data_IF_322211765412
#
_entry.id   IF_322211765412
#
_cell.length_a   1.000
_cell.length_b   1.000
_cell.length_c   1.000
_cell.angle_alpha   90.00
_cell.angle_beta   90.00
_cell.angle_gamma   90.00
#
_symmetry.space_group_name_H-M   'P 1'
#
loop_
_entity.id
_entity.type
_entity.pdbx_description
1 polymer ?
#
# COMPACT_ATOMS: atom_id res chain seq x y z
N UNK A 1 47.03 -36.76 -83.74
CA UNK A 1 47.23 -37.93 -83.45
C UNK A 1 48.29 -38.39 -82.76
N UNK A 2 48.20 -38.77 -81.41
CA UNK A 2 49.26 -39.08 -80.86
C UNK A 2 49.52 -40.49 -81.19
N UNK A 3 51.02 -40.57 -81.76
CA UNK A 3 51.51 -41.60 -82.43
C UNK A 3 51.37 -42.88 -81.97
N UNK A 4 51.22 -43.00 -80.20
CA UNK A 4 51.36 -44.36 -79.46
C UNK A 4 49.95 -44.78 -79.24
N UNK A 5 48.82 -43.87 -79.50
CA UNK A 5 47.31 -44.52 -79.38
C UNK A 5 47.18 -45.20 -80.68
N UNK A 6 47.28 -44.42 -81.77
CA UNK A 6 47.49 -45.07 -83.06
C UNK A 6 48.09 -46.67 -83.23
N UNK A 7 49.27 -46.71 -82.29
CA UNK A 7 49.86 -47.73 -82.29
C UNK A 7 49.38 -48.90 -81.48
N UNK A 8 48.65 -48.21 -80.26
CA UNK A 8 47.90 -49.19 -79.02
C UNK A 8 46.55 -49.82 -79.92
N UNK A 9 45.65 -49.11 -80.95
CA UNK A 9 44.72 -49.39 -81.45
C UNK A 9 44.60 -50.56 -82.72
N UNK A 10 46.04 -50.22 -83.41
CA UNK A 10 46.84 -51.26 -84.10
C UNK A 10 46.84 -52.74 -83.49
N UNK A 11 47.07 -52.57 -82.42
CA UNK A 11 48.01 -53.52 -81.35
C UNK A 11 46.44 -53.81 -80.89
N UNK A 12 45.12 -53.75 -80.36
CA UNK A 12 44.22 -54.18 -80.06
C UNK A 12 43.22 -54.73 -81.42
N UNK A 13 43.16 -54.24 -82.43
CA UNK A 13 42.52 -54.60 -83.52
C UNK A 13 43.39 -56.06 -84.19
N UNK A 14 44.91 -56.17 -84.20
CA UNK A 14 45.22 -57.31 -84.29
C UNK A 14 45.41 -58.46 -83.73
N UNK A 15 44.97 -58.06 -82.10
CA UNK A 15 45.06 -59.12 -81.25
C UNK A 15 43.93 -59.66 -81.46
N UNK A 16 42.53 -58.99 -81.40
CA UNK A 16 41.38 -59.25 -81.92
C UNK A 16 40.90 -60.47 -82.99
N UNK A 17 41.85 -59.62 -84.45
CA UNK A 17 41.84 -60.55 -85.50
C UNK A 17 42.37 -62.12 -85.58
N UNK A 18 43.78 -62.01 -84.43
CA UNK A 18 44.17 -63.21 -84.67
C UNK A 18 43.58 -64.19 -83.73
N UNK A 19 42.82 -63.48 -82.76
CA UNK A 19 41.86 -64.55 -81.66
C UNK A 19 40.99 -64.90 -82.30
N UNK A 20 39.90 -64.25 -83.06
CA UNK A 20 38.91 -64.89 -84.09
C UNK A 20 39.31 -65.67 -85.01
N UNK A 21 40.69 -65.31 -85.22
CA UNK A 21 41.07 -66.54 -86.55
C UNK A 21 41.61 -67.95 -85.39
N UNK A 22 42.03 -67.68 -84.02
CA UNK A 22 42.51 -69.17 -83.49
C UNK A 22 40.96 -69.33 -83.02
N UNK A 23 39.73 -69.06 -83.39
CA UNK A 23 38.48 -69.30 -82.58
C UNK A 23 38.26 -69.29 -81.75
N UNK A 24 38.76 -67.98 -80.78
CA UNK A 24 38.24 -67.40 -79.25
C UNK A 24 39.26 -68.34 -78.46
N UNK A 25 39.37 -69.93 -79.04
CA UNK A 25 40.10 -71.01 -78.20
C UNK A 25 41.52 -70.54 -77.55
N UNK A 26 42.45 -70.09 -78.35
CA UNK A 26 44.10 -69.63 -78.46
C UNK A 26 44.32 -68.34 -77.77
N UNK A 27 44.74 -67.67 -76.94
CA UNK A 27 45.29 -66.26 -76.84
C UNK A 27 46.37 -66.19 -77.89
N UNK A 28 46.55 -65.01 -78.95
CA UNK A 28 47.44 -64.59 -80.07
C UNK A 28 49.03 -64.67 -78.96
N UNK A 29 50.15 -65.10 -79.72
CA UNK A 29 51.13 -64.78 -79.34
C UNK A 29 51.29 -63.33 -79.30
N UNK A 30 52.45 -62.65 -78.18
CA UNK A 30 52.83 -60.93 -78.76
C UNK A 30 53.71 -60.91 -79.63
N UNK A 31 54.47 -61.76 -80.11
CA UNK A 31 55.54 -61.88 -81.59
C UNK A 31 54.03 -61.32 -82.68
N UNK A 32 53.28 -62.44 -82.69
CA UNK A 32 52.38 -62.36 -83.69
C UNK A 32 51.01 -61.22 -84.00
N UNK A 33 50.79 -60.68 -82.42
CA UNK A 33 50.20 -59.54 -82.99
C UNK A 33 51.04 -58.27 -83.26
N UNK A 34 52.55 -58.37 -82.81
CA UNK A 34 53.47 -57.21 -83.10
C UNK A 34 53.48 -56.91 -84.27
N UNK A 35 53.48 -58.12 -85.15
CA UNK A 35 54.07 -58.34 -86.34
C UNK A 35 52.71 -58.13 -87.46
N UNK A 36 51.68 -58.09 -86.88
CA UNK A 36 50.40 -58.06 -87.67
C UNK A 36 50.49 -56.19 -87.49
N UNK A 37 50.44 -55.65 -86.56
CA UNK A 37 50.17 -54.68 -85.92
C UNK A 37 51.18 -53.38 -86.60
N UNK A 38 52.51 -53.88 -86.68
CA UNK A 38 53.94 -53.53 -87.22
C UNK A 38 54.06 -52.56 -85.84
N UNK A 39 53.61 -53.00 -84.88
CA UNK A 39 54.44 -52.20 -83.27
C UNK A 39 55.40 -52.42 -82.98
N UNK A 40 56.45 -51.60 -82.06
CA UNK A 40 57.34 -51.95 -80.71
C UNK A 40 56.89 -52.93 -80.03
N UNK A 41 58.07 -54.00 -79.91
CA UNK A 41 57.84 -55.08 -78.91
C UNK A 41 57.17 -54.20 -77.18
N UNK A 42 57.68 -53.65 -76.80
CA UNK A 42 57.54 -52.95 -75.62
C UNK A 42 55.50 -52.55 -75.59
N UNK A 43 55.17 -51.78 -76.34
CA UNK A 43 53.91 -51.34 -76.83
C UNK A 43 52.89 -52.39 -76.97
N UNK A 44 53.66 -53.62 -77.78
CA UNK A 44 52.37 -55.16 -78.31
C UNK A 44 52.55 -55.59 -76.73
N UNK A 45 53.86 -55.84 -75.68
CA UNK A 45 53.24 -56.90 -74.65
C UNK A 45 52.43 -55.65 -73.72
N UNK A 46 52.63 -54.45 -73.23
CA UNK A 46 52.10 -53.97 -72.63
C UNK A 46 50.59 -54.08 -73.03
N UNK A 47 49.76 -53.43 -74.46
CA UNK A 47 48.87 -53.71 -75.18
C UNK A 47 48.12 -54.99 -74.51
N UNK A 48 48.79 -56.09 -75.27
CA UNK A 48 48.21 -57.45 -74.87
C UNK A 48 48.34 -58.03 -73.85
N UNK A 49 48.94 -57.86 -72.26
CA UNK A 49 48.63 -57.86 -71.12
C UNK A 49 47.17 -57.47 -70.52
N UNK A 50 47.33 -55.91 -70.96
CA UNK A 50 45.72 -55.44 -70.64
C UNK A 50 44.73 -56.10 -71.52
N UNK A 51 44.57 -56.43 -72.89
CA UNK A 51 43.40 -56.93 -73.44
C UNK A 51 43.35 -58.35 -73.28
N UNK A 52 44.22 -59.18 -72.79
CA UNK A 52 43.95 -60.29 -72.04
C UNK A 52 43.47 -60.45 -70.85
N UNK A 53 43.38 -59.54 -69.89
CA UNK A 53 43.52 -59.06 -68.51
C UNK A 53 41.33 -58.95 -68.81
N UNK A 54 41.12 -58.03 -69.89
CA UNK A 54 40.03 -57.17 -70.26
C UNK A 54 38.68 -58.39 -70.73
N UNK A 55 39.56 -59.38 -71.46
CA UNK A 55 39.21 -60.75 -72.22
C UNK A 55 39.14 -61.66 -70.62
N UNK A 56 39.57 -61.95 -70.12
CA UNK A 56 39.61 -63.16 -68.57
C UNK A 56 38.28 -62.22 -67.61
N UNK A 57 37.67 -61.49 -67.96
CA UNK A 57 36.65 -61.16 -67.23
C UNK A 57 35.24 -61.04 -67.55
N UNK A 58 34.51 -62.01 -66.65
CA UNK A 58 32.97 -63.01 -66.65
C UNK A 58 32.14 -61.47 -66.77
N UNK A 59 31.30 -61.91 -67.61
CA UNK A 59 30.23 -60.59 -67.28
C UNK A 59 29.26 -61.01 -66.07
N UNK A 60 28.95 -59.77 -65.44
CA UNK A 60 27.87 -59.74 -64.69
C UNK A 60 26.37 -59.77 -64.97
N UNK A 61 26.06 -60.81 -63.97
CA UNK A 61 23.91 -61.26 -64.04
C UNK A 61 23.88 -60.31 -63.23
N UNK A 62 22.73 -59.20 -63.93
CA UNK A 62 22.16 -58.56 -63.38
C UNK A 62 21.08 -59.05 -62.63
N UNK A 63 20.59 -59.02 -61.69
CA UNK A 63 19.36 -59.87 -60.91
C UNK A 63 18.29 -58.37 -60.89
N UNK A 64 17.20 -59.09 -61.50
CA UNK A 64 15.93 -58.59 -61.63
C UNK A 64 15.32 -58.48 -60.53
N UNK A 65 14.94 -57.85 -59.24
CA UNK A 65 13.96 -58.23 -58.29
C UNK A 65 12.75 -58.49 -58.70
N UNK A 66 11.88 -59.83 -57.97
CA UNK A 66 10.65 -59.92 -58.28
C UNK A 66 9.88 -59.06 -58.13
N UNK A 67 8.20 -59.27 -59.30
CA UNK A 67 7.57 -57.98 -59.25
C UNK A 67 6.48 -58.17 -58.08
N UNK A 68 6.12 -59.16 -57.25
CA UNK A 68 6.07 -59.00 -56.23
C UNK A 68 6.68 -58.65 -54.86
N UNK A 69 7.78 -58.42 -54.80
CA UNK A 69 8.48 -58.00 -53.69
C UNK A 69 8.68 -56.01 -54.50
N UNK A 70 8.74 -55.83 -55.41
CA UNK A 70 8.37 -54.60 -56.18
C UNK A 70 7.20 -54.10 -55.31
N UNK A 71 5.82 -54.51 -56.01
CA UNK A 71 4.54 -54.46 -55.30
C UNK A 71 4.72 -53.60 -54.13
N UNK A 72 4.70 -55.17 -53.47
CA UNK A 72 4.65 -55.21 -51.93
C UNK A 72 6.01 -54.16 -51.00
N UNK A 73 6.79 -53.64 -51.65
CA UNK A 73 7.59 -52.37 -51.06
C UNK A 73 7.10 -51.24 -51.78
N UNK A 74 6.34 -50.59 -53.19
CA UNK A 74 5.62 -50.07 -53.05
C UNK A 74 4.53 -49.51 -52.08
N UNK A 75 3.81 -50.34 -51.83
CA UNK A 75 2.50 -50.56 -50.59
C UNK A 75 3.37 -49.83 -49.59
N UNK A 76 4.15 -50.72 -48.54
CA UNK A 76 4.93 -50.59 -47.32
C UNK A 76 5.38 -49.44 -47.47
N UNK A 77 6.00 -48.01 -48.74
CA UNK A 77 6.73 -46.83 -48.34
C UNK A 77 4.86 -45.90 -48.52
N UNK A 78 3.77 -46.35 -49.20
CA UNK A 78 2.97 -46.04 -48.95
C UNK A 78 2.17 -45.89 -47.44
N UNK A 79 2.21 -47.05 -47.04
CA UNK A 79 1.73 -47.30 -45.91
C UNK A 79 2.53 -46.43 -44.56
N UNK A 80 4.21 -46.45 -44.76
CA UNK A 80 4.93 -45.81 -44.22
C UNK A 80 4.94 -44.58 -44.11
N UNK A 81 4.57 -43.68 -45.13
CA UNK A 81 3.89 -42.02 -45.42
C UNK A 81 2.69 -41.50 -44.80
N UNK A 82 1.24 -42.44 -45.10
CA UNK A 82 0.97 -42.00 -44.42
C UNK A 82 0.66 -42.36 -43.07
N UNK A 83 0.83 -43.15 -42.39
CA UNK A 83 1.06 -42.92 -41.05
C UNK A 83 2.00 -42.19 -40.39
N UNK A 84 3.25 -41.68 -41.01
CA UNK A 84 3.71 -40.84 -40.69
C UNK A 84 3.39 -39.37 -40.68
N UNK A 85 2.31 -39.05 -41.32
CA UNK A 85 1.61 -37.41 -42.00
C UNK A 85 0.80 -37.79 -41.15
N UNK A 86 0.19 -39.24 -40.32
CA UNK A 86 -1.18 -39.05 -39.44
C UNK A 86 -0.62 -38.95 -38.39
N UNK A 87 0.82 -39.00 -37.82
CA UNK A 87 1.78 -38.37 -36.70
C UNK A 87 1.98 -37.44 -36.53
N UNK A 88 2.62 -36.66 -37.95
CA UNK A 88 2.93 -35.20 -37.69
C UNK A 88 1.57 -34.62 -37.76
N UNK A 89 0.57 -34.99 -38.61
CA UNK A 89 -0.94 -33.99 -38.38
C UNK A 89 -1.38 -33.64 -36.97
N UNK A 90 -1.27 -35.20 -36.12
CA UNK A 90 -1.63 -35.22 -34.63
C UNK A 90 -0.47 -34.30 -33.85
N UNK A 91 0.73 -34.50 -33.94
CA UNK A 91 1.87 -33.46 -33.64
C UNK A 91 1.62 -32.16 -33.58
N UNK A 92 0.99 -31.65 -34.69
CA UNK A 92 0.39 -30.20 -35.03
C UNK A 92 -0.32 -30.27 -34.27
N UNK A 93 -1.55 -30.65 -34.17
CA UNK A 93 -2.68 -30.72 -33.71
C UNK A 93 -2.55 -30.26 -31.98
N UNK A 94 -2.31 -31.33 -31.80
CA UNK A 94 -1.52 -31.25 -30.20
C UNK A 94 -0.74 -30.01 -29.54
N UNK A 95 0.50 -29.48 -30.12
CA UNK A 95 1.20 -28.00 -30.18
C UNK A 95 0.22 -26.98 -31.04
N UNK A 96 -0.54 -27.20 -31.79
CA UNK A 96 -1.77 -25.69 -31.53
C UNK A 96 -2.59 -25.52 -30.67
N UNK A 97 -2.86 -26.78 -29.88
CA UNK A 97 -3.52 -26.77 -28.87
C UNK A 97 -2.90 -26.18 -27.93
N UNK A 98 -1.59 -27.41 -27.49
CA UNK A 98 -1.06 -26.31 -26.61
C UNK A 98 -0.70 -24.99 -26.46
N UNK A 99 -0.03 -24.22 -27.71
CA UNK A 99 0.23 -23.25 -27.87
C UNK A 99 -1.47 -22.06 -27.65
N UNK A 100 -2.02 -22.26 -28.07
CA UNK A 100 -3.64 -21.91 -27.81
C UNK A 100 -3.88 -21.75 -26.10
N UNK A 101 -3.92 -22.81 -25.61
CA UNK A 101 -4.10 -23.22 -24.19
C UNK A 101 -2.92 -21.69 -23.57
N UNK A 102 -1.84 -22.21 -23.53
CA UNK A 102 -0.70 -21.27 -22.76
C UNK A 102 -0.97 -19.71 -23.12
N UNK A 103 -1.68 -19.45 -24.51
CA UNK A 103 -1.62 -18.08 -25.05
C UNK A 103 -3.45 -17.47 -23.99
N UNK A 104 -4.08 -18.08 -23.98
CA UNK A 104 -5.14 -18.04 -22.65
C UNK A 104 -4.85 -17.94 -21.92
N UNK A 105 -3.78 -18.67 -20.80
CA UNK A 105 -3.29 -18.74 -19.45
C UNK A 105 -2.50 -17.34 -19.19
N UNK A 106 -1.81 -17.00 -20.39
CA UNK A 106 -1.09 -15.83 -20.12
C UNK A 106 -2.58 -14.02 -20.21
N UNK A 107 -2.94 -14.62 -21.23
CA UNK A 107 -3.98 -13.43 -21.49
C UNK A 107 -5.07 -13.69 -19.88
N UNK A 108 -5.11 -14.77 -19.94
CA UNK A 108 -5.88 -14.59 -18.20
C UNK A 108 -5.32 -13.46 -17.37
N UNK A 109 -3.44 -14.65 -16.83
CA UNK A 109 -3.16 -13.89 -15.83
C UNK A 109 -2.62 -12.31 -16.22
N UNK A 110 -2.36 -12.09 -17.28
CA UNK A 110 -2.21 -10.47 -17.65
C UNK A 110 -3.74 -9.15 -17.46
N UNK A 111 -5.17 -10.32 -17.56
CA UNK A 111 -6.16 -9.40 -16.62
C UNK A 111 -6.34 -9.19 -15.47
N UNK A 112 -6.19 -10.57 -14.66
CA UNK A 112 -6.15 -10.59 -13.24
C UNK A 112 -5.15 -9.59 -12.46
N UNK A 113 -3.74 -9.23 -13.93
CA UNK A 113 -2.91 -8.91 -12.89
C UNK A 113 -3.42 -7.33 -12.74
N UNK A 114 -4.10 -6.51 -14.43
CA UNK A 114 -4.10 -5.36 -14.72
C UNK A 114 -5.93 -5.52 -13.26
N UNK A 115 -7.06 -6.59 -13.39
CA UNK A 115 -7.62 -6.25 -12.28
C UNK A 115 -7.35 -5.78 -11.39
N UNK A 116 -5.85 -6.41 -10.62
CA UNK A 116 -5.53 -6.65 -9.36
C UNK A 116 -4.67 -4.53 -9.23
N UNK A 117 -3.81 -4.59 -10.18
CA UNK A 117 -3.44 -3.24 -10.05
C UNK A 117 -4.45 -1.98 -10.26
N UNK A 118 -5.77 -2.28 -10.94
CA UNK A 118 -6.78 -0.84 -11.01
C UNK A 118 -7.17 -1.31 -9.15
N UNK A 119 -7.71 -2.26 -8.37
CA UNK A 119 -8.38 -2.30 -7.53
C UNK A 119 -7.09 -2.00 -6.37
N UNK A 120 -6.21 -1.89 -6.76
CA UNK A 120 -4.96 -1.55 -5.70
C UNK A 120 -4.61 0.10 -5.79
N UNK A 121 -5.29 0.56 -6.92
CA UNK A 121 -5.31 1.88 -7.14
C UNK A 121 -6.23 2.49 -6.62
N UNK A 122 -7.42 2.04 -6.72
CA UNK A 122 -8.69 2.74 -5.92
C UNK A 122 -8.63 2.34 -4.55
N UNK A 123 -7.92 1.54 -3.76
CA UNK A 123 -7.36 1.44 -2.71
C UNK A 123 -6.61 2.19 -1.70
N UNK A 124 -5.62 2.48 -2.14
CA UNK A 124 -4.33 3.90 -2.30
C UNK A 124 -5.03 5.13 -2.33
N UNK A 125 -6.43 5.41 -3.32
CA UNK A 125 -6.86 6.35 -3.55
C UNK A 125 -7.96 6.87 -1.90
N UNK A 126 -8.65 5.64 -2.24
CA UNK A 126 -9.40 6.15 -1.01
C UNK A 126 -8.77 6.06 0.46
N UNK A 127 -7.66 5.31 0.94
CA UNK A 127 -6.80 5.41 1.76
C UNK A 127 -6.11 6.34 2.21
N UNK A 128 -5.54 7.55 0.96
CA UNK A 128 -5.23 8.71 1.09
C UNK A 128 -6.61 9.81 1.17
N UNK A 129 -7.61 9.67 0.76
CA UNK A 129 -8.78 10.37 0.92
C UNK A 129 -8.55 10.11 2.69
N UNK A 130 -8.67 8.98 3.32
CA UNK A 130 -9.32 8.84 4.71
C UNK A 130 -8.48 9.24 5.38
N UNK A 131 -6.35 9.29 4.71
CA UNK A 131 -5.98 10.22 5.28
C UNK A 131 -5.85 11.79 5.91
N UNK A 132 -6.56 12.22 4.59
CA UNK A 132 -6.64 13.87 4.78
C UNK A 132 -8.12 14.08 5.15
N UNK A 133 -9.07 13.37 5.29
CA UNK A 133 -9.84 13.65 6.04
C UNK A 133 -9.93 13.21 7.51
N UNK A 134 -8.85 12.70 8.22
CA UNK A 134 -8.57 12.39 9.56
C UNK A 134 -7.45 13.87 10.05
N UNK A 135 -6.63 13.94 8.97
CA UNK A 135 -5.62 15.45 8.96
C UNK A 135 -6.86 16.04 9.22
N UNK A 136 -7.49 16.81 8.41
CA UNK A 136 -8.03 18.05 8.74
C UNK A 136 -9.30 17.66 10.29
N UNK A 137 -9.48 16.35 10.61
CA UNK A 137 -10.25 16.20 11.53
C UNK A 137 -9.62 16.45 12.88
N UNK A 138 -8.34 16.05 13.07
CA UNK A 138 -7.30 16.21 13.93
C UNK A 138 -6.84 17.58 14.09
N UNK A 139 -6.54 18.57 12.79
CA UNK A 139 -6.54 19.81 12.83
C UNK A 139 -7.59 21.03 13.65
N UNK A 140 -9.08 20.63 13.31
CA UNK A 140 -10.06 21.10 13.87
C UNK A 140 -10.22 20.87 15.23
N UNK A 141 -9.75 19.68 15.97
CA UNK A 141 -9.82 19.01 17.31
C UNK A 141 -8.66 19.69 17.91
N UNK A 142 -7.81 20.05 17.75
CA UNK A 142 -6.04 21.27 18.13
C UNK A 142 -6.69 22.08 18.41
N UNK A 143 -7.27 22.79 17.35
CA UNK A 143 -8.04 24.14 17.13
C UNK A 143 -8.94 24.35 18.15
N UNK A 144 -9.96 23.67 18.69
CA UNK A 144 -10.59 23.62 19.26
C UNK A 144 -10.21 23.39 20.83
N UNK A 145 -9.29 22.51 21.01
CA UNK A 145 -8.82 22.03 21.99
C UNK A 145 -7.95 23.57 22.30
N UNK A 146 -7.44 24.36 21.82
CA UNK A 146 -6.82 25.59 22.27
C UNK A 146 -7.53 26.80 22.31
N UNK A 147 -8.79 26.69 21.54
CA UNK A 147 -9.82 27.31 22.20
C UNK A 147 -10.54 27.23 23.61
N UNK A 148 -10.65 25.92 23.83
CA UNK A 148 -11.27 25.55 25.05
C UNK A 148 -10.56 25.64 26.39
N UNK A 149 -8.78 25.11 26.11
CA UNK A 149 -8.11 26.11 26.99
C UNK A 149 -7.66 27.51 27.60
N UNK A 150 -8.27 27.89 26.14
CA UNK A 150 -7.71 29.84 26.91
C UNK A 150 -9.14 30.37 26.69
N UNK A 151 -10.54 29.64 27.19
CA UNK A 151 -11.80 29.88 27.45
C UNK A 151 -11.71 29.33 29.32
N UNK A 152 -10.96 28.54 29.47
CA UNK A 152 -10.70 27.86 30.90
C UNK A 152 -10.28 28.57 31.58
N UNK A 153 -8.98 29.15 31.31
CA UNK A 153 -7.68 30.24 31.40
C UNK A 153 -8.32 31.63 31.58
N UNK A 154 -9.00 31.72 30.74
CA UNK A 154 -9.60 33.24 31.41
C UNK A 154 -10.94 33.24 32.22
N UNK A 155 -11.89 32.15 32.98
CA UNK A 155 -12.99 31.90 33.68
C UNK A 155 -12.36 31.46 34.94
N UNK A 156 -10.92 30.90 35.12
CA UNK A 156 -10.24 30.69 36.18
C UNK A 156 -9.81 31.87 36.76
N UNK A 157 -8.92 33.14 35.79
CA UNK A 157 -8.84 34.47 36.09
C UNK A 157 -10.09 35.36 36.65
N UNK A 158 -11.39 35.21 36.36
CA UNK A 158 -12.25 35.88 36.63
C UNK A 158 -12.58 35.43 37.83
N UNK A 159 -12.73 33.96 38.25
CA UNK A 159 -13.31 33.53 39.66
C UNK A 159 -11.82 33.74 40.51
N UNK A 160 -10.26 34.10 40.24
CA UNK A 160 -9.74 35.17 41.33
C UNK A 160 -10.10 35.94 41.51
N UNK A 161 -10.42 36.97 40.68
CA UNK A 161 -11.11 38.15 40.48
C UNK A 161 -11.91 38.70 41.80
N UNK A 162 -13.29 37.27 41.15
CA UNK A 162 -14.34 37.80 42.20
C UNK A 162 -14.55 37.03 43.71
N UNK A 163 -13.19 36.43 43.56
CA UNK A 163 -12.79 35.72 45.20
C UNK A 163 -11.95 36.95 45.87
N UNK A 164 -10.68 37.35 45.27
CA UNK A 164 -10.60 38.78 46.09
C UNK A 164 -11.37 39.86 46.21
N UNK A 165 -12.38 40.29 45.32
CA UNK A 165 -13.71 40.74 45.55
C UNK A 165 -14.86 40.54 46.66
N UNK A 166 -15.06 39.48 46.96
CA UNK A 166 -15.58 38.73 47.82
C UNK A 166 -15.31 39.05 49.09
N UNK A 167 -13.66 38.22 49.81
CA UNK A 167 -12.61 38.60 50.81
C UNK A 167 -12.64 40.37 50.72
N UNK A 168 -12.55 41.12 49.85
CA UNK A 168 -12.50 42.50 50.44
C UNK A 168 -14.02 42.89 50.74
N UNK A 169 -14.99 42.58 50.06
CA UNK A 169 -16.22 42.84 50.37
C UNK A 169 -16.61 42.48 52.15
N UNK A 170 -16.22 41.09 52.04
CA UNK A 170 -16.16 40.85 53.75
C UNK A 170 -15.74 41.08 54.98
N UNK A 171 -14.22 41.65 54.70
CA UNK A 171 -13.37 42.47 55.20
C UNK A 171 -14.24 44.08 55.62
N UNK A 172 -14.61 44.55 54.69
CA UNK A 172 -15.53 46.05 55.08
C UNK A 172 -16.52 45.78 55.45
N UNK A 173 -17.51 44.52 55.37
CA UNK A 173 -18.85 44.31 55.66
C UNK A 173 -18.56 44.14 57.36
N UNK A 174 -17.35 43.34 57.73
CA UNK A 174 -17.24 43.09 59.36
C UNK A 174 -16.57 44.97 60.12
N UNK A 175 -15.68 45.11 59.65
CA UNK A 175 -15.60 46.99 59.93
C UNK A 175 -16.67 47.54 60.19
N UNK A 176 -17.75 47.62 59.28
CA UNK A 176 -18.28 48.71 59.28
C UNK A 176 -19.68 47.84 60.46
N UNK A 177 -19.62 46.77 60.60
CA UNK A 177 -20.35 45.83 62.32
C UNK A 177 -19.54 46.19 62.94
N UNK A 178 -18.32 46.50 62.97
CA UNK A 178 -17.82 46.44 64.43
C UNK A 178 -17.97 48.50 64.63
N UNK A 179 -17.81 49.17 63.60
CA UNK A 179 -18.42 50.51 63.65
C UNK A 179 -19.72 50.92 64.51
N UNK A 180 -20.41 50.20 63.78
CA UNK A 180 -21.56 50.10 64.47
C UNK A 180 -22.12 49.65 65.46
N UNK A 181 -21.61 48.74 65.80
CA UNK A 181 -21.38 48.28 67.40
C UNK A 181 -21.09 49.73 68.53
N UNK A 182 -19.65 50.34 68.22
CA UNK A 182 -18.94 51.20 69.13
C UNK A 182 -19.88 52.59 68.67
N UNK A 183 -20.74 52.42 67.46
CA UNK A 183 -21.70 53.62 67.51
C UNK A 183 -22.84 53.43 68.66
N UNK A 184 -23.51 52.21 68.31
CA UNK A 184 -24.26 51.76 69.54
C UNK A 184 -23.69 51.98 71.10
N UNK A 185 -22.43 51.67 71.30
CA UNK A 185 -22.19 51.47 72.30
C UNK A 185 -22.21 53.42 73.21
N UNK A 186 -21.50 54.26 72.21
CA UNK A 186 -21.57 55.89 72.24
C UNK A 186 -22.81 56.31 72.20
N UNK A 187 -23.80 55.79 71.72
CA UNK A 187 -25.52 56.14 71.67
C UNK A 187 -25.95 55.93 73.31
N UNK A 188 -25.35 54.32 73.54
CA UNK A 188 -25.85 54.37 74.72
C UNK A 188 -25.61 54.99 75.84
N UNK A 189 -24.12 55.39 76.39
CA UNK A 189 -23.69 56.46 76.88
C UNK A 189 -23.84 57.76 77.08
N UNK A 190 -24.05 58.03 75.72
CA UNK A 190 -24.33 59.55 75.36
C UNK A 190 -26.14 59.62 76.32
N UNK A 191 -27.05 58.50 75.84
CA UNK A 191 -28.67 58.66 76.85
C UNK A 191 -27.91 58.11 78.22
N UNK A 192 -27.12 57.82 78.71
CA UNK A 192 -27.27 57.47 80.08
C UNK A 192 -26.88 58.84 80.96
N UNK A 193 -25.76 59.30 79.77
CA UNK A 193 -24.91 60.43 80.85
C UNK A 193 -26.10 61.37 80.84
N UNK A 194 -27.10 62.07 79.64
CA UNK A 194 -28.23 62.30 79.32
C UNK A 194 -29.25 62.15 80.21
N UNK A 195 -29.62 61.05 80.68
CA UNK A 195 -30.79 61.42 81.35
C UNK A 195 -29.96 60.79 83.19
N UNK A 196 -28.64 61.25 83.49
CA UNK A 196 -28.17 61.68 84.87
C UNK A 196 -28.14 62.87 85.15
N UNK A 197 -27.99 63.39 83.57
CA UNK A 197 -27.76 65.35 83.76
C UNK A 197 -29.24 65.74 83.95
N UNK A 198 -30.28 65.13 83.42
CA UNK A 198 -31.40 65.32 83.99
C UNK A 198 -32.50 64.82 85.29
N UNK A 199 -32.18 63.63 86.25
CA UNK A 199 -31.58 63.69 87.49
C UNK A 199 -30.99 64.52 88.34
N UNK A 200 -29.93 65.15 87.84
CA UNK A 200 -29.23 66.14 88.71
C UNK A 200 -29.98 67.39 88.67
N UNK A 201 -30.08 67.91 87.48
CA UNK A 201 -31.45 68.85 87.48
C UNK A 201 -32.64 68.78 87.95
N UNK A 202 -33.22 68.16 87.88
CA UNK A 202 -34.47 67.73 88.97
C UNK A 202 -33.93 67.67 90.55
N UNK A 203 -33.18 67.10 90.44
CA UNK A 203 -32.74 67.27 91.88
C UNK A 203 -32.02 68.48 92.59
N UNK A 204 -31.70 69.23 91.61
CA UNK A 204 -31.23 70.65 92.03
C UNK A 204 -32.30 71.53 91.94
N UNK A 205 -33.38 71.22 91.22
CA UNK A 205 -34.92 72.06 90.83
C UNK A 205 -35.50 71.83 92.15
N UNK A 206 -35.69 70.51 92.48
CA UNK A 206 -36.39 70.47 94.16
C UNK A 206 -35.76 70.85 95.07
N UNK A 207 -34.19 70.80 95.00
CA UNK A 207 -33.16 71.71 96.40
C UNK A 207 -33.72 72.97 96.28
N UNK A 208 -33.97 73.44 94.81
CA UNK A 208 -34.57 75.00 94.91
C UNK A 208 -35.31 75.24 95.39
N UNK A 209 -36.59 74.60 94.84
CA UNK A 209 -37.67 74.95 95.47
C UNK A 209 -38.02 74.43 97.08
N UNK A 210 -37.35 73.74 97.63
CA UNK A 210 -37.31 73.50 99.26
C UNK A 210 -36.61 74.64 99.48
N UNK A 211 -35.55 75.48 99.44
CA UNK A 211 -35.40 76.84 99.60
C UNK A 211 -36.21 77.66 99.50
N UNK A 212 -36.67 77.92 98.00
CA UNK A 212 -37.64 79.02 97.99
C UNK A 212 -38.94 78.82 98.87
N UNK A 213 -39.38 77.61 99.23
CA UNK A 213 -40.93 77.30 99.90
C UNK A 213 -40.34 77.82 101.76
N UNK A 214 -38.59 77.29 101.76
CA UNK A 214 -38.06 77.57 103.41
C UNK A 214 -38.16 79.41 103.72
N UNK A 215 -37.98 80.07 102.57
CA UNK A 215 -38.18 81.29 102.38
C UNK A 215 -39.21 82.20 102.20
N UNK A 216 -40.33 81.42 102.13
CA UNK A 216 -41.60 81.62 101.66
C UNK A 216 -42.66 81.36 102.59
N UNK A 217 -42.40 80.61 103.81
CA UNK A 217 -43.26 80.18 104.82
C UNK A 217 -43.69 81.13 106.02
N UNK A 218 -44.69 81.41 106.40
CA UNK A 218 -45.21 82.22 107.27
C UNK A 218 -45.02 81.54 108.77
N UNK A 219 -44.66 82.47 109.47
CA UNK A 219 -45.08 81.97 111.43
C UNK A 219 -46.34 81.56 111.51
N UNK A 220 -46.70 80.19 112.62
CA UNK A 220 -47.83 79.83 113.06
C UNK A 220 -47.93 80.60 114.29
N UNK A 221 -49.14 81.79 113.92
CA UNK A 221 -49.75 82.52 115.05
C UNK A 221 -50.75 81.37 115.90
N UNK A 222 -50.46 80.99 117.24
CA UNK A 222 -51.62 80.40 118.00
C UNK A 222 -52.82 81.53 118.68
N UNK A 223 -53.62 81.68 118.04
CA UNK A 223 -55.02 82.44 118.59
C UNK A 223 -56.10 80.83 118.81
N UNK A 224 -56.53 80.98 120.42
CA UNK A 224 -57.40 80.06 120.67
C UNK A 224 -59.09 79.96 120.85
N UNK A 225 -60.03 79.27 120.81
CA UNK A 225 -61.12 78.97 120.68
C UNK A 225 -61.78 79.74 120.57
N UNK A 226 -63.65 79.68 119.97
CA UNK A 226 -64.59 79.71 120.20
C UNK A 226 -65.77 79.07 119.64
N UNK A 227 -66.02 78.27 120.28
CA UNK A 227 -67.81 77.42 119.95
C UNK A 227 -68.52 78.66 120.27
N UNK A 228 -69.92 77.62 120.16
CA UNK A 228 -70.53 77.47 119.10
C UNK A 228 -71.51 78.02 118.19
N UNK A 229 -72.42 77.06 117.09
CA UNK A 229 -73.97 76.97 117.14
C UNK A 229 -74.70 77.63 116.03
N UNK A 230 -75.22 76.76 115.03
CA UNK A 230 -76.62 77.23 114.21
C UNK A 230 -76.50 78.08 113.17
N UNK A 231 -77.14 77.57 111.98
CA UNK A 231 -78.30 76.66 111.77
C UNK A 231 -78.63 76.74 110.30
N UNK A 232 -79.23 75.67 109.95
CA UNK A 232 -80.31 75.60 108.69
C UNK A 232 -79.60 75.69 107.37
N UNK A 233 -79.35 74.23 106.25
CA UNK A 233 -80.50 73.55 105.91
C UNK A 233 -81.39 74.85 104.53
N UNK A 234 -81.11 74.09 103.46
CA UNK A 234 -81.84 75.12 102.54
C UNK A 234 -81.03 74.04 101.16
#
# INVERSE_FOLDING_TARGET
>A
MDPSQDARDRILAAADALYEQAGREVFPTVDAVRKAAKANMNEASTVMKEWRRTQARPASVAVQVPEPVQQAAGLAVVAIWQAAQEVANDALRAAQAGWEAERQEVEALSQQMADAYEAQALELEAAQARIAELDAALQQAVTAAATHQAALDQVRTALVDLQQRASTAEARASELRTELDRAHLVAAEQRNAAGQAREEAATLRGRLAAFEGMATSPTPAKTNPGKPRGKGTG
#
